data_IF_201680403950
#
_entry.id   IF_201680403950
#
_cell.length_a   1.000
_cell.length_b   1.000
_cell.length_c   1.000
_cell.angle_alpha   90.00
_cell.angle_beta   90.00
_cell.angle_gamma   90.00
#
_symmetry.space_group_name_H-M   'P 1'
#
loop_
_entity.id
_entity.type
_entity.pdbx_description
1 polymer ?
#
# COMPACT_ATOMS: atom_id res chain seq x y z
N UNK A 1 21.16 11.81 -1.27
CA UNK A 1 21.19 10.55 -0.63
C UNK A 1 20.54 9.57 -1.48
N UNK A 2 20.34 9.28 -2.39
CA UNK A 2 19.39 8.15 -3.32
C UNK A 2 19.45 6.85 -1.93
N UNK A 3 17.88 6.49 -1.81
CA UNK A 3 17.38 5.72 -0.90
C UNK A 3 17.00 4.33 -1.59
N UNK A 4 18.46 3.86 -1.59
CA UNK A 4 18.34 1.89 -2.74
C UNK A 4 17.45 1.60 -1.90
N UNK A 5 16.15 1.28 -2.36
CA UNK A 5 15.22 0.29 -2.03
C UNK A 5 15.18 -1.00 -2.84
N UNK A 6 16.13 -2.30 -1.65
CA UNK A 6 16.06 -3.43 -2.76
C UNK A 6 14.67 -4.27 -3.45
N UNK A 7 14.65 -4.21 -4.86
CA UNK A 7 13.65 -5.28 -5.28
C UNK A 7 13.26 -6.27 -4.84
N UNK A 8 13.85 -6.65 -3.81
CA UNK A 8 12.80 -8.02 -2.76
C UNK A 8 11.98 -7.36 -2.35
N UNK A 9 12.22 -5.92 -1.85
CA UNK A 9 11.25 -5.09 -1.44
C UNK A 9 10.19 -4.53 -1.99
N UNK A 10 10.38 -4.12 -3.08
CA UNK A 10 9.20 -4.02 -4.12
C UNK A 10 8.07 -4.77 -4.34
N UNK A 11 8.49 -6.13 -4.87
CA UNK A 11 7.19 -7.07 -4.72
C UNK A 11 6.50 -6.92 -3.43
N UNK A 12 6.87 -7.14 -2.20
CA UNK A 12 6.22 -7.68 -1.48
C UNK A 12 5.14 -6.21 -1.06
N UNK A 13 5.68 -4.81 -1.40
CA UNK A 13 4.91 -3.68 -0.89
C UNK A 13 3.65 -3.80 -1.94
N UNK A 14 4.08 -4.51 -2.98
CA UNK A 14 2.53 -3.94 -4.21
C UNK A 14 1.87 -5.19 -3.93
N UNK A 15 1.59 -6.23 -3.43
CA UNK A 15 1.02 -7.46 -2.84
C UNK A 15 0.31 -6.83 -1.07
N UNK A 16 1.37 -6.13 -0.16
CA UNK A 16 0.67 -5.46 0.66
C UNK A 16 -0.22 -4.15 0.35
N UNK A 17 0.35 -3.65 -1.02
CA UNK A 17 -1.08 -2.60 -1.27
C UNK A 17 -2.11 -3.12 -1.70
N UNK A 18 -2.01 -3.92 -2.41
CA UNK A 18 -3.24 -4.85 -2.93
C UNK A 18 -4.06 -5.35 -1.81
N UNK A 19 -3.53 -5.88 -0.67
CA UNK A 19 -4.24 -6.56 0.45
C UNK A 19 -4.68 -5.29 1.21
N UNK A 20 -3.83 -3.87 1.53
CA UNK A 20 -4.63 -3.23 2.41
C UNK A 20 -5.54 -2.26 1.52
N UNK A 21 -5.79 -2.39 0.09
CA UNK A 21 -7.02 -1.81 -0.44
C UNK A 21 -8.15 -2.91 -0.64
N UNK A 22 -8.13 -3.92 -0.15
CA UNK A 22 -9.14 -5.36 -0.26
C UNK A 22 -9.21 -5.15 1.25
N UNK A 23 -8.75 -4.57 2.33
CA UNK A 23 -9.20 -4.41 3.77
C UNK A 23 -10.03 -3.69 3.81
N UNK A 24 -9.65 -2.16 3.27
CA UNK A 24 -10.04 -1.17 3.23
C UNK A 24 -10.87 -0.96 2.59
N UNK A 25 -11.97 -1.74 1.25
CA UNK A 25 -12.64 -1.84 1.02
C UNK A 25 -14.06 -2.84 1.31
N UNK A 26 -13.02 -3.93 2.24
CA UNK A 26 -14.16 -4.66 3.30
C UNK A 26 -14.64 -4.16 4.66
N UNK A 27 -14.05 -2.93 4.81
CA UNK A 27 -13.98 -2.24 6.00
C UNK A 27 -15.22 -0.67 5.75
N UNK A 28 -15.19 -0.63 4.00
CA UNK A 28 -15.89 0.71 4.03
C UNK A 28 -17.48 -0.18 3.85
N UNK A 29 -17.78 -2.01 3.38
CA UNK A 29 -18.79 -2.45 3.22
C UNK A 29 -19.36 -3.05 4.74
N UNK A 30 -18.28 -3.16 5.68
CA UNK A 30 -18.37 -3.07 6.83
C UNK A 30 -19.18 -1.96 7.64
N UNK A 31 -18.88 -0.52 7.31
CA UNK A 31 -19.54 0.78 8.09
C UNK A 31 -21.21 0.65 7.19
N UNK A 32 -20.87 0.31 5.79
CA UNK A 32 -22.42 0.63 5.59
C UNK A 32 -23.41 -0.64 6.15
N UNK A 33 -22.79 -1.96 6.30
CA UNK A 33 -23.91 -2.93 6.66
C UNK A 33 -23.91 -2.48 8.60
N UNK A 34 -23.18 -1.44 9.23
CA UNK A 34 -23.60 -1.87 10.52
C UNK A 34 -23.77 -0.41 10.83
N UNK A 35 -23.80 0.79 9.89
CA UNK A 35 -24.22 2.24 10.44
C UNK A 35 -23.03 2.90 10.73
N UNK A 36 -22.03 1.95 11.22
CA UNK A 36 -21.06 2.74 12.11
C UNK A 36 -20.09 3.30 10.91
N UNK A 37 -19.81 4.87 11.01
CA UNK A 37 -18.94 5.27 10.47
C UNK A 37 -17.55 5.35 10.62
N UNK A 38 -17.14 4.93 12.14
CA UNK A 38 -15.45 4.65 12.63
C UNK A 38 -14.98 3.72 11.51
N UNK A 39 -15.67 2.84 10.72
CA UNK A 39 -15.10 1.38 9.90
C UNK A 39 -15.05 2.19 8.59
N UNK A 40 -15.37 3.24 7.94
CA UNK A 40 -15.21 4.48 7.08
C UNK A 40 -14.05 4.50 7.39
N UNK A 41 -13.44 5.27 8.30
CA UNK A 41 -12.17 6.25 8.56
C UNK A 41 -10.94 5.16 8.26
N UNK A 42 -11.23 3.81 9.57
CA UNK A 42 -9.99 2.71 9.52
C UNK A 42 -10.12 2.18 7.91
N UNK A 43 -11.06 2.28 6.54
CA UNK A 43 -11.31 1.81 5.33
C UNK A 43 -10.48 2.96 4.73
N UNK A 44 -10.20 4.31 4.83
CA UNK A 44 -9.59 5.59 4.58
C UNK A 44 -8.06 5.17 4.89
N UNK A 45 -7.96 5.29 6.14
CA UNK A 45 -6.35 4.67 6.36
C UNK A 45 -5.91 3.38 5.49
N UNK A 46 -6.70 2.45 5.37
CA UNK A 46 -6.27 1.06 4.34
C UNK A 46 -5.84 1.90 3.42
N UNK A 47 -6.68 2.12 2.34
CA UNK A 47 -6.22 3.05 1.22
C UNK A 47 -5.29 4.10 1.22
N UNK A 48 -4.74 4.81 2.24
CA UNK A 48 -3.93 5.74 2.53
C UNK A 48 -2.36 4.79 2.41
N UNK A 49 -2.74 3.73 3.53
CA UNK A 49 -1.38 3.01 3.85
C UNK A 49 -1.05 2.19 2.46
N UNK A 50 -2.03 1.34 1.27
CA UNK A 50 -1.82 1.24 -0.05
C UNK A 50 -1.43 2.10 -1.16
N UNK A 51 -1.86 3.30 -1.16
CA UNK A 51 -0.94 4.34 -2.04
C UNK A 51 0.07 4.86 -1.59
N UNK A 52 1.10 4.77 -0.07
CA UNK A 52 2.20 4.66 -0.03
C UNK A 52 3.00 3.40 -0.30
N UNK A 53 2.52 2.03 0.09
CA UNK A 53 3.05 1.14 -0.30
C UNK A 53 3.11 1.05 -1.62
N UNK A 54 2.22 1.22 -2.37
CA UNK A 54 2.32 1.24 -3.56
C UNK A 54 3.31 2.49 -4.44
N UNK A 55 3.44 3.94 -3.92
CA UNK A 55 4.18 4.73 -4.19
C UNK A 55 5.69 4.18 -3.84
N UNK A 56 5.55 4.01 -3.13
CA UNK A 56 7.14 3.16 -2.17
C UNK A 56 7.61 2.16 -3.56
N UNK A 57 6.77 1.10 -3.83
CA UNK A 57 7.04 0.19 -5.20
C UNK A 57 7.43 0.70 -6.60
N UNK A 58 6.93 1.74 -5.80
CA UNK A 58 6.91 2.68 -7.75
C UNK A 58 8.42 3.19 -7.57
N UNK A 59 8.56 3.89 -6.72
CA UNK A 59 10.50 4.07 -6.55
C UNK A 59 10.99 3.79 -6.39
N UNK A 60 10.49 2.26 -5.86
CA UNK A 60 11.85 0.99 -5.89
C UNK A 60 11.98 0.51 -7.76
N UNK A 61 10.99 0.44 -8.08
CA UNK A 61 10.73 0.40 -9.93
C UNK A 61 11.63 1.03 -10.71
N UNK A 62 11.70 2.71 -10.63
CA UNK A 62 12.33 3.63 -11.13
C UNK A 62 13.57 3.37 -10.88
N UNK A 63 14.51 2.39 -9.59
CA UNK A 63 15.57 2.14 -9.64
C UNK A 63 16.35 2.11 -10.87
N UNK A 64 17.78 2.27 -11.33
CA UNK A 64 17.86 1.17 -12.50
C UNK A 64 19.19 0.21 -11.83
N UNK A 65 18.65 -0.91 -12.79
CA UNK A 65 19.50 -2.73 -12.48
C UNK A 65 21.17 -2.05 -12.72
N UNK A 66 21.65 -2.20 -11.65
CA UNK A 66 22.98 -1.48 -11.60
C UNK A 66 23.96 -0.63 -10.43
N UNK A 67 23.37 -0.67 -9.36
CA UNK A 67 23.81 0.10 -8.44
C UNK A 67 24.58 -1.10 -7.13
N UNK A 68 24.79 -2.50 -7.78
CA UNK A 68 26.05 -3.15 -7.26
C UNK A 68 27.18 -3.48 -7.58
N UNK A 69 28.07 -2.41 -8.12
CA UNK A 69 29.58 -2.84 -8.27
C UNK A 69 30.46 -2.74 -7.09
#
# INVERSE_FOLDING_TARGET
>A
MTLQIPSWVARPAVLLSTLAALAGSALIFLAAATGNYWWAVWGGVCFGGAALLWYAGDIAATSPPGASS
#
